data_IF_175102668445
#
_entry.id   IF_175102668445
#
_cell.length_a   1.000
_cell.length_b   1.000
_cell.length_c   1.000
_cell.angle_alpha   90.00
_cell.angle_beta   90.00
_cell.angle_gamma   90.00
#
_symmetry.space_group_name_H-M   'P 1'
#
loop_
_entity.id
_entity.type
_entity.pdbx_description
1 polymer ?
#
# COMPACT_ATOMS: atom_id res chain seq x y z
N UNK A 1 -13.37 -17.59 -3.43
CA UNK A 1 -12.66 -16.36 -4.50
C UNK A 1 -11.38 -15.80 -4.23
N UNK A 2 -10.95 -15.35 -2.77
CA UNK A 2 -9.87 -15.06 -2.14
C UNK A 2 -8.45 -15.39 -1.81
N UNK A 3 -9.14 -17.05 -2.23
CA UNK A 3 -7.46 -17.54 -2.36
C UNK A 3 -7.39 -18.34 -3.14
N UNK A 4 -7.98 -18.02 -4.33
CA UNK A 4 -7.08 -17.52 -5.95
C UNK A 4 -6.10 -15.76 -5.90
N UNK A 5 -7.66 -15.04 -5.80
CA UNK A 5 -7.06 -13.65 -5.95
C UNK A 5 -6.10 -12.86 -5.44
N UNK A 6 -5.82 -13.24 -3.90
CA UNK A 6 -4.95 -12.60 -3.21
C UNK A 6 -4.03 -13.24 -3.50
N UNK A 7 -3.27 -14.63 -3.62
CA UNK A 7 -2.38 -14.75 -4.04
C UNK A 7 -1.43 -14.10 -5.34
N UNK A 8 -2.57 -14.51 -6.38
CA UNK A 8 -2.66 -14.01 -7.90
C UNK A 8 -2.09 -12.09 -7.57
N UNK A 9 -2.95 -11.19 -7.06
CA UNK A 9 -2.51 -10.30 -7.07
C UNK A 9 -1.27 -9.86 -6.69
N UNK A 10 -1.08 -10.48 -5.18
CA UNK A 10 0.53 -10.27 -4.12
C UNK A 10 1.47 -10.12 -5.54
N UNK A 11 1.40 -11.64 -6.47
CA UNK A 11 2.48 -12.18 -6.84
C UNK A 11 2.31 -11.47 -8.50
N UNK A 12 1.22 -10.56 -9.24
CA UNK A 12 1.30 -9.65 -9.87
C UNK A 12 1.87 -8.27 -9.30
N UNK A 13 1.91 -7.95 -8.18
CA UNK A 13 2.31 -6.64 -8.41
C UNK A 13 3.75 -6.87 -7.71
N UNK A 14 4.23 -8.13 -7.41
CA UNK A 14 5.90 -7.95 -7.59
C UNK A 14 6.56 -8.46 -9.25
N UNK A 15 6.01 -9.30 -9.74
CA UNK A 15 6.12 -9.64 -11.24
C UNK A 15 6.34 -8.67 -12.02
N UNK A 16 4.81 -7.57 -12.16
CA UNK A 16 4.85 -6.68 -13.39
C UNK A 16 6.06 -5.65 -13.18
N UNK A 17 6.55 -5.06 -11.76
CA UNK A 17 7.44 -3.90 -11.76
C UNK A 17 8.58 -4.75 -12.41
N UNK A 18 9.30 -6.20 -11.59
CA UNK A 18 10.18 -6.65 -12.24
C UNK A 18 10.11 -6.28 -13.19
N UNK A 19 9.22 -6.92 -14.15
CA UNK A 19 9.09 -7.62 -15.98
C UNK A 19 9.48 -6.12 -16.32
N UNK A 20 9.05 -5.01 -15.84
CA UNK A 20 8.89 -3.67 -16.44
C UNK A 20 10.37 -3.19 -16.06
N UNK A 21 10.88 -3.06 -15.18
CA UNK A 21 12.71 -2.67 -14.80
C UNK A 21 13.70 -3.81 -15.62
N UNK A 22 13.48 -5.22 -15.77
CA UNK A 22 14.02 -5.97 -16.90
C UNK A 22 13.98 -5.20 -18.67
N UNK A 23 12.50 -5.00 -18.68
CA UNK A 23 12.06 -4.28 -20.25
C UNK A 23 12.82 -3.24 -20.22
N UNK A 24 12.97 -2.36 -19.71
CA UNK A 24 13.70 -1.28 -19.31
C UNK A 24 15.01 -0.90 -19.34
N UNK A 25 15.89 -2.40 -19.24
CA UNK A 25 17.09 -2.95 -18.93
C UNK A 25 18.21 -1.92 -17.72
N UNK A 26 17.56 -1.38 -17.18
CA UNK A 26 18.22 -0.18 -15.79
C UNK A 26 17.93 -0.67 -14.20
N UNK A 27 18.15 -0.92 -13.25
CA UNK A 27 18.45 -0.29 -12.00
C UNK A 27 17.15 0.58 -12.09
N UNK A 28 16.61 0.39 -10.60
CA UNK A 28 15.09 1.37 -10.72
C UNK A 28 15.37 2.40 -9.47
N UNK A 29 15.82 3.38 -9.95
CA UNK A 29 15.54 4.38 -8.70
C UNK A 29 14.95 4.70 -7.75
N UNK A 30 15.16 4.12 -6.09
CA UNK A 30 13.51 3.43 -5.02
C UNK A 30 13.75 5.35 -4.53
N UNK A 31 14.71 5.63 -4.09
CA UNK A 31 14.76 6.90 -3.35
C UNK A 31 13.45 7.82 -3.34
N UNK A 32 12.87 8.23 -3.83
CA UNK A 32 11.78 9.38 -3.92
C UNK A 32 10.78 8.41 -3.24
N UNK A 33 9.58 7.68 -3.38
CA UNK A 33 8.63 7.08 -2.99
C UNK A 33 8.39 6.75 -1.98
N UNK A 34 10.01 5.96 -1.06
CA UNK A 34 9.64 5.96 0.47
C UNK A 34 9.86 7.08 1.42
N UNK A 35 10.27 8.30 0.72
CA UNK A 35 10.33 9.75 1.37
C UNK A 35 8.74 10.15 1.54
N UNK A 36 8.62 9.79 0.54
CA UNK A 36 6.47 10.52 0.62
C UNK A 36 5.67 10.01 1.42
N UNK A 37 5.93 8.62 2.09
CA UNK A 37 5.56 7.77 3.38
C UNK A 37 5.96 7.99 4.68
N UNK A 38 6.99 8.62 4.59
CA UNK A 38 7.64 9.05 5.79
C UNK A 38 6.40 10.25 6.24
N UNK A 39 5.47 11.24 5.85
CA UNK A 39 4.99 12.59 6.27
C UNK A 39 3.30 11.67 5.94
N UNK A 40 3.44 11.09 4.85
CA UNK A 40 2.00 10.08 4.16
C UNK A 40 1.03 9.22 5.33
N UNK A 41 1.93 8.39 5.97
CA UNK A 41 1.84 7.45 7.01
C UNK A 41 0.97 8.54 8.12
N UNK A 42 2.23 9.10 8.99
CA UNK A 42 2.10 10.23 9.89
C UNK A 42 0.26 10.40 10.13
N UNK A 43 0.20 11.25 8.38
CA UNK A 43 -0.93 11.98 8.55
C UNK A 43 -2.28 11.08 8.13
N UNK A 44 -2.29 10.08 7.74
CA UNK A 44 -3.26 9.24 7.71
C UNK A 44 -3.67 8.47 9.61
N UNK A 45 -2.49 7.88 10.05
CA UNK A 45 -2.66 7.80 11.23
C UNK A 45 -3.74 8.25 11.83
N UNK A 46 -2.80 9.98 11.59
CA UNK A 46 -3.78 11.48 12.38
C UNK A 46 -4.87 11.35 12.19
N UNK A 47 -5.67 11.31 11.34
CA UNK A 47 -6.80 11.08 10.09
C UNK A 47 -7.66 10.22 11.24
N UNK A 48 -6.99 9.17 10.79
CA UNK A 48 -7.96 7.80 11.62
C UNK A 48 -8.64 8.12 12.87
N UNK A 49 -7.09 8.55 13.83
CA UNK A 49 -7.59 8.87 15.34
C UNK A 49 -8.31 9.96 15.62
N UNK A 50 -8.48 11.02 14.49
CA UNK A 50 -9.07 11.89 14.67
C UNK A 50 -10.67 11.37 14.44
N UNK A 51 -11.53 10.56 13.21
CA UNK A 51 -12.78 9.73 12.88
C UNK A 51 -12.37 8.88 14.02
N UNK A 52 -11.69 8.35 14.56
CA UNK A 52 -12.21 7.57 16.14
C UNK A 52 -12.66 8.55 16.81
N UNK A 53 -12.34 9.84 17.25
CA UNK A 53 -12.53 10.79 18.31
C UNK A 53 -13.82 11.42 17.61
N UNK A 54 -14.55 10.74 16.91
CA UNK A 54 -15.49 11.21 16.27
C UNK A 54 -15.11 12.99 15.97
N UNK A 55 -14.48 13.41 15.82
CA UNK A 55 -13.86 14.66 15.55
C UNK A 55 -13.14 14.77 13.82
N UNK A 56 -13.71 15.10 12.85
CA UNK A 56 -15.22 15.38 12.38
C UNK A 56 -16.23 13.92 12.71
N UNK A 57 -17.30 14.36 12.75
CA UNK A 57 -18.46 12.84 12.66
C UNK A 57 -17.80 12.15 11.51
N UNK A 58 -18.25 11.07 11.26
CA UNK A 58 -18.14 10.37 10.18
C UNK A 58 -18.67 10.17 9.10
N UNK A 59 -18.98 10.37 7.85
CA UNK A 59 -19.58 10.57 7.11
C UNK A 59 -20.91 9.02 6.98
N UNK A 60 -22.16 9.27 6.89
CA UNK A 60 -23.02 8.21 6.34
C UNK A 60 -22.28 6.72 6.09
N UNK A 61 -23.01 5.76 5.97
CA UNK A 61 -22.59 4.46 5.93
C UNK A 61 -22.75 4.40 4.22
N UNK A 62 -23.17 4.36 3.60
CA UNK A 62 -23.77 4.34 2.05
C UNK A 62 -22.71 5.64 1.22
N UNK A 63 -21.65 6.52 1.97
CA UNK A 63 -21.23 7.57 1.77
C UNK A 63 -19.98 7.06 1.62
N UNK A 64 -19.44 6.15 2.84
CA UNK A 64 -18.40 6.28 3.17
C UNK A 64 -17.10 5.56 2.35
N UNK A 65 -17.46 5.10 1.31
CA UNK A 65 -16.69 4.22 0.37
C UNK A 65 -15.83 5.70 -0.42
N UNK A 66 -17.12 6.08 -1.35
CA UNK A 66 -16.95 7.39 -1.72
C UNK A 66 -16.06 8.64 -0.95
N UNK A 67 -16.46 8.94 0.72
CA UNK A 67 -15.48 9.63 0.91
C UNK A 67 -14.22 9.40 1.55
N UNK A 68 -14.03 7.50 1.30
CA UNK A 68 -12.53 7.33 2.20
C UNK A 68 -11.86 7.17 0.13
N UNK A 69 -12.42 6.84 -0.68
CA UNK A 69 -11.59 6.92 -1.73
C UNK A 69 -11.18 8.54 -2.38
N UNK A 70 -11.80 9.74 -1.86
CA UNK A 70 -11.58 10.76 -2.46
C UNK A 70 -10.41 11.21 -1.31
N UNK A 71 -11.13 11.34 0.21
CA UNK A 71 -9.23 11.85 1.38
C UNK A 71 -8.21 10.75 0.92
N UNK A 72 -8.39 9.66 1.14
CA UNK A 72 -7.07 8.69 0.62
C UNK A 72 -6.56 8.99 -0.49
N UNK A 73 -7.33 9.03 -1.92
CA UNK A 73 -6.73 9.34 -2.55
C UNK A 73 -6.05 10.44 -2.77
N UNK A 74 -6.37 11.65 -2.69
CA UNK A 74 -6.52 12.86 -2.63
C UNK A 74 -5.37 12.93 -1.99
N UNK A 75 -5.12 12.78 -0.12
CA UNK A 75 -3.84 12.57 0.57
C UNK A 75 -2.66 11.80 -0.32
N UNK A 76 -2.73 10.54 -0.93
CA UNK A 76 -1.66 10.15 -1.60
C UNK A 76 -1.07 10.69 -2.72
N UNK A 77 -2.54 11.11 -3.37
CA UNK A 77 -1.97 12.50 -4.59
C UNK A 77 -1.00 13.39 -4.12
N UNK A 78 -1.57 14.13 -3.39
CA UNK A 78 -0.69 15.19 -2.63
C UNK A 78 0.69 15.53 -2.01
N UNK A 79 0.85 14.05 -0.92
CA UNK A 79 1.99 13.77 -0.27
C UNK A 79 3.05 12.90 -1.58
N UNK A 80 2.56 12.52 -2.44
CA UNK A 80 3.76 11.58 -3.65
C UNK A 80 3.31 13.01 -4.86
N UNK A 81 2.77 13.59 -5.20
CA UNK A 81 3.55 15.00 -6.30
C UNK A 81 4.24 16.13 -5.29
N UNK A 82 4.05 16.77 -3.82
CA UNK A 82 4.85 17.14 -3.61
C UNK A 82 6.56 16.51 -3.14
N UNK A 83 6.53 15.11 -3.02
CA UNK A 83 7.94 14.26 -2.61
C UNK A 83 8.27 14.27 -4.06
N UNK A 84 7.57 13.91 -5.32
CA UNK A 84 8.28 14.15 -6.98
C UNK A 84 8.48 15.97 -7.29
N UNK A 85 7.81 16.52 -6.48
CA UNK A 85 8.10 17.74 -7.25
C UNK A 85 9.44 18.18 -6.25
N UNK A 86 9.70 17.84 -5.04
CA UNK A 86 10.90 18.07 -4.33
C UNK A 86 12.13 17.82 -4.63
N UNK A 87 12.03 16.31 -4.93
CA UNK A 87 12.82 15.56 -5.80
C UNK A 87 13.51 15.87 -7.34
N UNK A 88 12.58 16.36 -8.37
CA UNK A 88 12.12 17.13 -9.15
C UNK A 88 13.82 18.42 -9.24
N UNK A 89 13.31 19.44 -7.98
CA UNK A 89 13.57 20.39 -7.77
C UNK A 89 15.36 20.62 -6.75
N UNK A 90 15.54 19.74 -5.99
CA UNK A 90 16.85 19.74 -5.58
C UNK A 90 17.68 18.49 -5.84
N UNK A 91 17.11 17.58 -5.40
CA UNK A 91 18.08 16.03 -5.99
C UNK A 91 18.15 15.38 -7.27
N UNK A 92 17.29 15.51 -8.80
CA UNK A 92 17.00 15.35 -9.96
C UNK A 92 17.05 16.22 -10.91
N UNK A 93 18.65 16.96 -10.34
CA UNK A 93 18.12 18.40 -11.39
C UNK A 93 18.78 18.30 -12.90
N UNK A 94 19.64 16.98 -12.85
CA UNK A 94 19.83 16.32 -14.40
C UNK A 94 18.73 16.01 -15.00
N UNK A 95 17.77 15.26 -14.27
CA UNK A 95 16.62 14.36 -14.99
C UNK A 95 15.96 15.27 -15.69
N UNK A 96 15.89 15.12 -17.11
CA UNK A 96 15.58 16.01 -18.00
C UNK A 96 15.42 15.01 -19.08
N UNK A 97 14.97 14.54 -19.33
CA UNK A 97 14.82 13.67 -20.49
C UNK A 97 13.23 12.43 -20.27
N UNK A 98 12.32 12.53 -21.02
CA UNK A 98 11.39 10.91 -20.66
C UNK A 98 11.75 9.84 -20.18
N UNK A 99 12.43 9.51 -20.89
CA UNK A 99 13.29 8.34 -20.50
C UNK A 99 13.55 8.58 -19.11
N UNK A 100 14.29 9.03 -18.44
CA UNK A 100 14.49 9.56 -17.13
C UNK A 100 13.83 9.57 -16.15
N UNK A 101 12.88 10.58 -16.72
CA UNK A 101 11.28 10.40 -15.97
C UNK A 101 10.34 9.16 -15.61
N UNK A 102 10.25 8.46 -16.54
CA UNK A 102 9.69 7.38 -17.15
C UNK A 102 10.59 6.20 -15.74
N UNK A 103 11.94 5.94 -15.71
CA UNK A 103 12.69 5.42 -14.87
C UNK A 103 12.48 5.63 -13.83
N UNK A 104 12.36 7.24 -13.21
CA UNK A 104 11.97 7.17 -11.88
C UNK A 104 10.67 7.15 -11.39
N UNK A 105 9.58 7.21 -12.26
CA UNK A 105 7.92 6.47 -11.90
C UNK A 105 8.05 5.62 -11.71
N UNK A 106 8.98 4.49 -12.32
CA UNK A 106 8.98 2.83 -12.21
C UNK A 106 9.68 2.38 -10.95
N UNK A 107 10.67 3.13 -10.64
CA UNK A 107 11.47 2.96 -9.05
C UNK A 107 10.51 2.97 -8.33
N UNK A 108 9.80 4.63 -8.33
CA UNK A 108 8.56 4.18 -7.35
C UNK A 108 7.79 3.30 -6.79
N UNK A 109 6.77 3.42 -8.24
CA UNK A 109 5.55 2.91 -8.27
C UNK A 109 5.70 1.27 -7.91
N UNK A 110 6.97 1.07 -8.84
CA UNK A 110 7.33 -0.26 -8.49
C UNK A 110 7.64 -1.19 -7.45
N UNK A 111 8.74 -0.29 -6.25
CA UNK A 111 8.95 -1.00 -5.50
C UNK A 111 7.60 -0.42 -4.47
N UNK A 112 7.08 0.20 -4.29
CA UNK A 112 5.50 0.76 -3.42
C UNK A 112 4.84 -0.52 -3.99
N UNK A 113 4.78 -0.95 -4.91
CA UNK A 113 4.10 -2.49 -5.34
C UNK A 113 4.67 -3.88 -5.28
N UNK A 114 5.88 -4.04 -4.76
CA UNK A 114 6.74 -5.00 -4.51
C UNK A 114 6.71 -5.12 -3.06
N UNK A 115 6.72 -3.38 -2.45
CA UNK A 115 6.73 -3.69 -0.83
C UNK A 115 4.97 -4.62 -0.63
N UNK A 116 4.47 -3.67 -1.33
CA UNK A 116 2.41 -4.27 -0.52
C UNK A 116 2.40 -5.27 -0.89
N UNK A 117 2.89 -5.88 -2.48
CA UNK A 117 2.50 -7.65 -2.55
C UNK A 117 3.29 -8.35 -1.72
N UNK A 118 4.26 -8.02 -1.06
CA UNK A 118 5.20 -8.76 -0.16
C UNK A 118 4.24 -9.11 1.25
N UNK A 119 3.41 -7.76 1.45
CA UNK A 119 2.76 -7.57 2.49
C UNK A 119 1.30 -8.53 2.50
N UNK A 120 0.92 -8.46 1.39
CA UNK A 120 -0.27 -9.31 1.09
C UNK A 120 -0.24 -10.76 0.61
N UNK A 121 0.88 -11.06 0.24
CA UNK A 121 1.27 -12.23 0.76
C UNK A 121 1.38 -12.65 2.07
N UNK A 122 2.25 -12.08 2.63
CA UNK A 122 2.53 -12.62 4.01
C UNK A 122 1.48 -12.97 5.02
N UNK A 123 0.25 -11.64 4.78
CA UNK A 123 -0.97 -11.43 5.16
C UNK A 123 -1.61 -12.68 4.92
N UNK A 124 -2.05 -13.47 4.01
CA UNK A 124 -2.72 -14.57 3.14
C UNK A 124 -1.86 -15.45 3.59
N UNK A 125 -0.37 -15.66 3.75
CA UNK A 125 -0.26 -16.70 4.19
C UNK A 125 -0.28 -17.52 6.28
N UNK A 126 -0.67 -15.76 6.49
CA UNK A 126 -0.70 -15.84 8.05
C UNK A 126 -1.65 -16.48 8.14
N UNK A 127 -2.97 -15.49 7.40
CA UNK A 127 -4.52 -15.93 8.04
C UNK A 127 -4.57 -17.39 7.33
N UNK A 128 -3.98 -18.08 6.39
CA UNK A 128 -4.37 -19.47 5.57
C UNK A 128 -3.40 -20.33 6.77
N UNK A 129 -2.74 -19.68 7.73
CA UNK A 129 -2.41 -20.80 8.51
C UNK A 129 -3.08 -20.74 9.80
N UNK A 130 -3.36 -19.74 9.93
CA UNK A 130 -4.52 -19.75 10.86
C UNK A 130 -5.71 -20.19 11.15
N UNK A 131 -6.11 -19.97 9.91
CA UNK A 131 -7.60 -21.18 9.39
C UNK A 131 -7.35 -22.41 9.63
N UNK A 132 -6.12 -22.88 8.89
CA UNK A 132 -5.96 -24.45 8.50
C UNK A 132 -5.33 -25.26 9.55
N UNK A 133 -4.65 -24.30 10.68
CA UNK A 133 -4.04 -24.65 12.12
C UNK A 133 -4.75 -24.06 13.25
N UNK A 134 -5.68 -24.29 13.55
CA UNK A 134 -6.54 -23.62 14.76
C UNK A 134 -6.17 -24.13 16.17
N UNK A 135 -4.95 -24.71 16.16
CA UNK A 135 -4.11 -25.39 17.48
C UNK A 135 -3.11 -24.67 17.39
N UNK A 136 -2.49 -23.40 16.46
CA UNK A 136 -1.75 -23.03 17.01
C UNK A 136 -2.36 -21.06 17.59
N UNK A 137 -3.88 -21.00 17.44
CA UNK A 137 -4.25 -19.69 18.35
C UNK A 137 -4.81 -20.06 19.99
N UNK A 138 -3.48 -18.98 20.72
CA UNK A 138 -3.73 -19.10 22.32
C UNK A 138 -5.79 -19.37 22.38
N UNK A 139 -5.86 -20.06 23.17
CA UNK A 139 -7.02 -19.59 24.19
C UNK A 139 -7.53 -18.44 24.21
N UNK A 140 -6.82 -17.69 24.97
CA UNK A 140 -6.78 -16.42 25.35
C UNK A 140 -6.97 -15.13 24.22
N UNK A 141 -6.75 -15.39 22.89
CA UNK A 141 -7.09 -14.80 22.03
C UNK A 141 -7.80 -15.58 20.48
N UNK A 142 -8.67 -16.59 20.97
CA UNK A 142 -9.55 -17.35 20.26
C UNK A 142 -11.02 -16.80 19.82
N UNK A 143 -11.82 -16.07 20.41
CA UNK A 143 -12.34 -15.44 19.89
C UNK A 143 -11.84 -14.03 18.92
N UNK A 144 -11.41 -13.48 19.26
CA UNK A 144 -10.87 -12.28 18.42
C UNK A 144 -9.96 -12.53 17.38
N UNK A 145 -9.56 -13.68 16.55
CA UNK A 145 -8.73 -14.18 15.80
C UNK A 145 -9.97 -14.68 14.94
N UNK A 146 -11.01 -15.60 15.64
CA UNK A 146 -12.08 -15.86 14.52
C UNK A 146 -12.87 -15.52 14.30
N UNK A 147 -13.05 -13.82 14.95
CA UNK A 147 -13.21 -12.83 14.24
C UNK A 147 -12.62 -12.17 13.12
N UNK A 148 -11.53 -11.72 13.50
CA UNK A 148 -10.72 -11.81 12.23
C UNK A 148 -10.15 -12.48 11.07
N UNK A 149 -10.68 -14.11 10.99
CA UNK A 149 -10.47 -14.86 9.86
C UNK A 149 -11.81 -14.25 9.29
N UNK A 150 -13.03 -14.79 10.19
CA UNK A 150 -14.26 -14.23 9.29
C UNK A 150 -14.61 -13.12 8.54
N UNK A 151 -13.78 -11.84 9.16
CA UNK A 151 -13.49 -10.85 8.31
C UNK A 151 -12.39 -10.85 7.03
N UNK A 152 -11.61 -11.59 7.08
CA UNK A 152 -10.94 -11.63 6.45
C UNK A 152 -11.20 -12.72 4.82
N UNK A 153 -11.97 -13.55 5.35
CA UNK A 153 -12.45 -14.43 4.48
C UNK A 153 -14.00 -14.10 3.97
N UNK A 154 -14.75 -13.54 4.04
CA UNK A 154 -16.14 -13.09 3.86
C UNK A 154 -15.85 -12.17 2.31
#
# INVERSE_FOLDING_TARGET
MLYLTLPVNGLLMIAMPIALAIFLHRKMGVRAGLASQVLHIPFLLALTALFTQHWPPAPPAEWMLVFNAIVLGLAAGIFEEVARWVAYRYFLKTTRTWREALMFGTGHGGMEAILLGVVVLVTFAAMYTLQTTPSLIPDAQRAAIEAQLQDYWS
#
